data_IF_192655822774
#
_entry.id   IF_192655822774
#
_cell.length_a   1.000
_cell.length_b   1.000
_cell.length_c   1.000
_cell.angle_alpha   90.00
_cell.angle_beta   90.00
_cell.angle_gamma   90.00
#
_symmetry.space_group_name_H-M   'P 1'
#
loop_
_entity.id
_entity.type
_entity.pdbx_description
1 polymer ?
#
# COMPACT_ATOMS: atom_id res chain seq x y z
N UNK A 1 -15.21 11.49 -18.79
CA UNK A 1 -14.94 10.73 -17.84
C UNK A 1 -13.91 9.91 -17.18
N UNK A 2 -13.37 10.25 -16.13
CA UNK A 2 -11.99 9.83 -16.35
C UNK A 2 -11.41 9.05 -15.25
N UNK A 3 -10.90 7.55 -15.25
CA UNK A 3 -10.85 6.85 -14.57
C UNK A 3 -9.55 7.25 -13.44
N UNK A 4 -9.73 6.67 -12.65
CA UNK A 4 -8.67 7.34 -11.06
C UNK A 4 -7.52 6.07 -11.31
N UNK A 5 -6.06 6.48 -11.51
CA UNK A 5 -5.24 5.71 -11.79
C UNK A 5 -4.39 5.46 -10.77
N UNK A 6 -4.34 6.05 -9.78
CA UNK A 6 -3.78 6.38 -7.84
C UNK A 6 -4.48 7.17 -7.15
N UNK A 7 -3.76 6.63 -5.83
CA UNK A 7 -4.19 6.77 -4.67
C UNK A 7 -2.79 8.35 -4.64
N UNK A 8 -2.84 9.76 -3.82
CA UNK A 8 -2.25 10.35 -3.60
C UNK A 8 -1.50 9.45 -1.80
N UNK A 9 -0.15 10.08 -1.66
CA UNK A 9 0.31 10.11 -0.83
C UNK A 9 -0.20 11.06 0.82
N UNK A 10 -1.16 12.23 0.21
CA UNK A 10 -2.21 12.73 1.40
C UNK A 10 -3.28 11.59 1.55
N UNK A 11 -3.87 10.69 0.62
CA UNK A 11 -5.12 10.36 1.35
C UNK A 11 -4.53 8.79 1.89
N UNK A 12 -3.32 8.40 1.73
CA UNK A 12 -3.08 7.66 2.41
C UNK A 12 -2.23 7.70 4.07
N UNK A 13 -1.91 9.20 3.65
CA UNK A 13 -2.33 9.83 5.39
C UNK A 13 -2.98 9.65 6.29
N UNK A 14 -4.13 10.27 5.24
CA UNK A 14 -5.57 10.23 6.05
C UNK A 14 -6.07 8.64 6.43
N UNK A 15 -5.66 7.58 5.84
CA UNK A 15 -6.20 6.45 5.77
C UNK A 15 -5.49 5.89 7.25
N UNK A 16 -3.91 6.34 7.44
CA UNK A 16 -2.76 5.60 8.59
C UNK A 16 -3.92 6.84 9.63
N UNK A 17 -3.97 8.10 9.57
CA UNK A 17 -4.35 8.67 10.79
C UNK A 17 -6.00 8.48 11.24
N UNK A 18 -6.65 7.90 10.15
CA UNK A 18 -7.78 7.18 10.79
C UNK A 18 -7.81 5.51 11.69
N UNK A 19 -6.45 5.01 11.68
CA UNK A 19 -5.91 4.13 12.35
C UNK A 19 -4.99 4.33 13.62
N UNK A 20 -5.17 5.64 13.86
CA UNK A 20 -4.66 6.11 14.94
C UNK A 20 -2.87 6.49 14.55
N UNK A 21 -2.42 6.27 13.51
CA UNK A 21 -1.17 6.26 12.62
C UNK A 21 -0.63 7.38 12.19
N UNK A 22 -1.24 8.56 13.17
CA UNK A 22 -1.04 10.03 12.73
C UNK A 22 0.42 10.64 12.49
N UNK A 23 0.74 11.61 11.78
CA UNK A 23 2.15 12.08 11.31
C UNK A 23 2.74 10.62 10.43
N UNK A 24 2.79 9.67 10.01
CA UNK A 24 3.29 8.43 9.29
C UNK A 24 4.20 9.12 8.18
N UNK A 25 4.03 9.65 7.31
CA UNK A 25 4.31 9.74 5.96
C UNK A 25 4.67 11.44 6.41
N UNK A 26 5.68 12.61 5.92
CA UNK A 26 5.90 13.33 6.15
C UNK A 26 7.19 13.14 4.68
N UNK A 27 6.55 14.47 3.59
CA UNK A 27 7.61 14.66 2.54
C UNK A 27 8.78 16.06 2.64
N UNK A 28 9.42 16.01 2.69
CA UNK A 28 10.50 16.80 3.05
C UNK A 28 12.14 16.93 1.83
N UNK A 29 11.99 18.12 1.42
CA UNK A 29 13.07 17.96 0.34
C UNK A 29 12.65 17.08 -0.85
N UNK A 30 11.48 16.79 -0.98
CA UNK A 30 11.19 16.15 -2.27
C UNK A 30 11.43 14.46 -2.20
N UNK A 31 11.56 14.28 -0.56
CA UNK A 31 11.86 12.67 -0.34
C UNK A 31 10.50 12.57 0.73
N UNK A 32 10.19 11.62 0.37
CA UNK A 32 8.97 10.33 1.17
C UNK A 32 9.77 9.87 2.35
N UNK A 33 9.22 10.69 3.80
CA UNK A 33 10.20 9.98 5.02
C UNK A 33 8.50 9.40 5.72
N UNK A 34 9.18 7.92 5.96
CA UNK A 34 7.98 7.01 6.83
C UNK A 34 8.74 7.13 7.83
N UNK A 35 7.68 7.54 9.01
CA UNK A 35 8.16 7.32 10.44
C UNK A 35 7.84 5.88 11.05
N UNK A 36 8.03 4.93 10.87
CA UNK A 36 8.49 3.18 11.45
C UNK A 36 8.31 3.63 13.41
N UNK A 37 8.31 4.51 13.80
CA UNK A 37 8.01 4.73 15.21
C UNK A 37 6.54 4.86 15.62
N UNK A 38 5.93 5.40 14.43
CA UNK A 38 4.23 6.01 14.35
C UNK A 38 3.98 4.69 13.89
N UNK A 39 4.20 4.01 12.58
CA UNK A 39 4.00 2.66 11.88
C UNK A 39 4.02 1.27 13.28
N UNK A 40 5.10 1.16 13.39
CA UNK A 40 5.42 -0.16 13.92
C UNK A 40 6.15 0.32 15.53
N UNK A 41 5.95 1.24 16.02
CA UNK A 41 6.46 1.48 17.33
C UNK A 41 8.29 1.00 17.47
N UNK A 42 8.76 1.04 16.14
CA UNK A 42 10.46 0.63 16.01
C UNK A 42 11.05 2.16 15.98
N UNK A 43 12.11 1.94 16.85
CA UNK A 43 12.95 3.12 16.94
C UNK A 43 14.29 2.59 16.44
N UNK A 44 15.21 3.86 16.09
CA UNK A 44 16.44 3.58 15.05
C UNK A 44 17.15 2.69 15.84
N UNK A 45 17.41 2.38 16.99
CA UNK A 45 18.07 1.27 17.75
C UNK A 45 17.52 -0.39 17.49
N UNK A 46 16.24 -0.09 16.91
CA UNK A 46 15.69 -1.58 16.57
C UNK A 46 15.85 -1.92 15.31
N UNK A 47 16.54 -1.08 14.46
CA UNK A 47 17.04 -1.19 12.84
C UNK A 47 17.79 -2.78 12.67
N UNK A 48 18.22 -3.22 13.72
CA UNK A 48 18.63 -5.00 13.82
C UNK A 48 17.43 -6.05 13.99
N UNK A 49 16.20 -5.59 14.25
CA UNK A 49 14.86 -6.05 14.64
C UNK A 49 13.89 -6.48 13.50
N UNK A 50 13.26 -7.35 13.24
CA UNK A 50 12.37 -8.11 12.62
C UNK A 50 11.23 -7.00 12.84
N UNK A 51 10.97 -6.66 11.61
CA UNK A 51 9.58 -5.58 11.88
C UNK A 51 9.25 -5.37 10.16
N UNK A 52 9.36 -5.63 9.15
CA UNK A 52 9.39 -5.39 7.60
C UNK A 52 8.20 -6.01 7.35
N UNK A 53 7.69 -7.24 7.68
CA UNK A 53 6.19 -7.60 7.41
C UNK A 53 5.10 -7.00 8.31
N UNK A 54 5.26 -6.20 9.41
CA UNK A 54 4.35 -5.45 9.84
C UNK A 54 4.39 -4.37 9.29
N UNK A 55 5.62 -3.51 8.81
CA UNK A 55 5.20 -2.17 8.11
C UNK A 55 4.60 -2.66 6.92
N UNK A 56 4.93 -3.60 5.88
CA UNK A 56 4.10 -3.87 4.77
C UNK A 56 2.72 -4.01 4.77
N UNK A 57 2.33 -4.56 5.93
CA UNK A 57 0.96 -4.76 6.45
C UNK A 57 0.27 -3.52 6.74
N UNK A 58 0.59 -2.79 7.98
CA UNK A 58 0.07 -1.82 7.80
C UNK A 58 0.26 -0.48 6.68
N UNK A 59 0.95 -0.45 5.83
CA UNK A 59 0.85 0.43 4.68
C UNK A 59 -0.02 0.00 3.96
N UNK A 60 -0.11 -1.19 3.54
CA UNK A 60 -1.16 -1.84 2.10
C UNK A 60 -2.44 -1.92 3.13
N UNK A 61 -2.46 -2.12 4.16
CA UNK A 61 -4.28 -1.93 5.02
C UNK A 61 -4.46 -0.50 4.83
N UNK A 62 -3.98 0.08 4.88
CA UNK A 62 -4.13 1.64 5.03
C UNK A 62 -4.30 2.51 3.63
N UNK A 63 -3.59 1.79 2.41
CA UNK A 63 -3.76 1.97 0.93
C UNK A 63 -5.28 1.15 1.05
N UNK A 64 -5.36 -0.10 0.99
CA UNK A 64 -6.77 -0.56 0.58
C UNK A 64 -7.97 0.51 1.42
N UNK A 65 -7.63 0.92 2.64
CA UNK A 65 -8.87 1.89 3.22
C UNK A 65 -8.64 3.30 2.17
N UNK A 66 -8.01 3.81 1.96
CA UNK A 66 -8.25 4.86 1.14
C UNK A 66 -8.48 4.61 -0.35
N UNK A 67 -7.98 3.73 -0.90
CA UNK A 67 -9.07 3.10 -1.78
C UNK A 67 -10.47 3.09 -1.77
N UNK A 68 -11.13 2.46 -0.80
CA UNK A 68 -12.34 2.00 -0.49
C UNK A 68 -12.86 3.73 -0.09
N UNK A 69 -12.22 4.52 0.22
CA UNK A 69 -12.78 6.08 0.64
C UNK A 69 -13.15 7.11 -0.70
N UNK A 70 -11.97 6.72 -1.28
CA UNK A 70 -11.62 6.93 -2.68
C UNK A 70 -12.88 6.91 -3.80
N UNK A 71 -12.98 5.57 -4.22
CA UNK A 71 -13.45 4.92 -4.93
C UNK A 71 -15.69 5.35 -4.59
N UNK A 72 -15.55 5.28 -2.99
CA UNK A 72 -16.79 5.90 -2.78
C UNK A 72 -17.64 6.68 -3.75
N UNK A 73 -17.16 7.79 -3.91
CA UNK A 73 -17.91 8.61 -4.64
C UNK A 73 -18.04 8.49 -6.58
N UNK A 74 -16.89 7.72 -6.89
CA UNK A 74 -17.03 7.04 -8.10
C UNK A 74 -17.67 5.96 -8.96
N UNK A 75 -18.15 6.48 -10.04
CA UNK A 75 -19.07 5.38 -10.77
C UNK A 75 -17.96 4.13 -11.14
N UNK A 76 -18.56 2.86 -11.39
CA UNK A 76 -17.90 2.00 -10.96
C UNK A 76 -16.65 1.53 -12.03
N UNK A 77 -17.28 2.10 -13.29
CA UNK A 77 -15.75 2.17 -14.28
C UNK A 77 -14.44 2.85 -14.01
N UNK A 78 -14.52 3.78 -12.99
CA UNK A 78 -13.46 4.92 -12.81
C UNK A 78 -12.78 4.72 -11.35
N UNK A 79 -13.43 3.24 -10.65
CA UNK A 79 -12.73 2.69 -9.41
C UNK A 79 -11.30 2.74 -9.57
N UNK A 80 -11.00 2.26 -8.34
CA UNK A 80 -9.66 1.70 -8.30
C UNK A 80 -9.33 0.20 -7.83
N UNK A 81 -8.71 -0.83 -8.44
CA UNK A 81 -8.57 -2.19 -8.13
C UNK A 81 -7.37 -2.46 -7.41
N UNK A 82 -6.23 -1.29 -7.15
CA UNK A 82 -5.01 -1.84 -7.12
C UNK A 82 -4.76 -2.61 -5.74
N UNK A 83 -5.39 -2.59 -4.77
CA UNK A 83 -5.61 -2.95 -3.65
C UNK A 83 -6.93 -3.91 -3.52
N UNK A 84 -6.76 -5.11 -3.73
CA UNK A 84 -8.02 -5.98 -3.36
C UNK A 84 -8.20 -6.57 -1.94
N UNK A 85 -9.03 -6.87 -1.22
CA UNK A 85 -8.95 -7.28 -0.02
C UNK A 85 -8.22 -8.32 0.27
N UNK A 86 -8.24 -8.44 1.71
CA UNK A 86 -7.34 -9.58 2.11
C UNK A 86 -7.40 -10.92 2.12
N UNK A 87 -6.66 -12.29 1.80
CA UNK A 87 -7.65 -13.36 2.40
C UNK A 87 -7.01 -13.89 3.51
N UNK A 88 -7.42 -14.38 4.49
CA UNK A 88 -7.11 -14.81 5.88
C UNK A 88 -7.77 -16.74 5.60
N UNK A 89 -6.34 -17.11 6.08
CA UNK A 89 -6.56 -18.56 6.20
C UNK A 89 -6.97 -19.06 7.96
N UNK A 90 -7.07 -20.10 8.15
CA UNK A 90 -7.27 -20.79 9.60
C UNK A 90 -6.76 -20.42 10.11
N UNK A 91 -6.94 -20.32 11.72
CA UNK A 91 -6.01 -20.13 12.84
C UNK A 91 -5.07 -21.09 12.90
N UNK A 92 -4.17 -20.69 13.46
CA UNK A 92 -3.20 -21.55 13.71
C UNK A 92 -1.86 -20.63 14.99
N UNK A 93 -1.99 -21.31 16.14
CA UNK A 93 -0.99 -20.70 17.14
C UNK A 93 -1.91 -19.60 17.20
N UNK A 94 -3.17 -18.59 17.37
CA UNK A 94 -3.34 -17.51 17.66
C UNK A 94 -3.29 -16.47 16.63
N UNK A 95 -2.62 -16.87 15.86
CA UNK A 95 -2.29 -16.12 14.44
C UNK A 95 -3.16 -16.45 13.64
N UNK A 96 -2.94 -15.94 12.46
CA UNK A 96 -3.78 -16.07 10.82
C UNK A 96 -2.96 -15.76 10.14
N UNK A 97 -2.77 -16.67 9.02
CA UNK A 97 -2.29 -16.12 7.90
C UNK A 97 -2.27 -15.38 6.74
N UNK A 98 -2.25 -14.80 6.34
CA UNK A 98 -2.69 -13.75 5.53
C UNK A 98 -2.31 -13.17 4.18
N UNK A 99 -2.76 -13.34 3.34
CA UNK A 99 -2.19 -13.12 2.02
C UNK A 99 -2.72 -11.88 1.37
N UNK A 100 -1.65 -11.29 0.64
CA UNK A 100 -1.64 -9.78 0.26
C UNK A 100 -1.38 -9.48 -1.13
N UNK A 101 -2.18 -9.37 -2.10
CA UNK A 101 -2.49 -9.18 -3.64
C UNK A 101 -2.25 -7.92 -4.07
N UNK A 102 -1.33 -6.99 -4.94
CA UNK A 102 -1.35 -6.02 -5.15
C UNK A 102 -1.67 -5.61 -6.61
N UNK A 103 -2.19 -5.29 -7.49
CA UNK A 103 -1.86 -4.81 -9.33
C UNK A 103 -1.72 -3.66 -9.57
N UNK A 104 -1.12 -4.06 -10.33
CA UNK A 104 -0.22 -2.26 -10.87
C UNK A 104 -0.19 -2.70 -12.18
N UNK A 105 -0.11 -1.63 -13.48
CA UNK A 105 0.04 -1.55 -14.33
C UNK A 105 1.57 -1.13 -14.67
N UNK A 106 2.50 -1.54 -15.51
CA UNK A 106 3.89 -1.06 -16.05
C UNK A 106 4.36 -1.14 -17.41
N UNK A 107 4.64 0.03 -17.95
CA UNK A 107 5.19 0.50 -19.25
C UNK A 107 6.09 -1.01 -19.71
N UNK A 108 5.04 -1.39 -20.66
CA UNK A 108 5.97 -2.62 -21.52
C UNK A 108 7.16 -1.68 -22.13
N UNK A 109 8.42 -2.12 -21.72
CA UNK A 109 9.15 -1.36 -23.02
C UNK A 109 9.76 -2.01 -24.57
N UNK A 110 8.78 -1.77 -25.27
CA UNK A 110 8.47 -1.72 -26.85
C UNK A 110 9.98 -1.19 -27.22
N UNK A 111 11.12 -0.32 -26.86
CA UNK A 111 12.05 -0.10 -27.45
C UNK A 111 12.36 -0.93 -27.98
N UNK A 112 12.72 -2.32 -27.58
CA UNK A 112 13.59 -3.46 -27.97
C UNK A 112 12.88 -4.63 -27.89
N UNK A 113 11.81 -4.73 -29.55
CA UNK A 113 11.21 -6.21 -29.91
C UNK A 113 12.20 -7.16 -30.21
N UNK A 114 12.54 -7.96 -29.84
CA UNK A 114 13.63 -9.07 -30.13
C UNK A 114 12.32 -9.98 -30.74
N UNK A 115 12.74 -10.07 -31.75
CA UNK A 115 11.80 -11.54 -32.85
C UNK A 115 12.12 -12.96 -31.67
N UNK A 116 11.30 -13.62 -31.35
CA UNK A 116 12.07 -15.24 -31.33
C UNK A 116 12.74 -15.84 -32.11
N UNK A 117 13.90 -16.26 -31.94
CA UNK A 117 15.25 -16.88 -33.09
C UNK A 117 14.52 -18.08 -34.01
N UNK A 118 14.18 -18.17 -34.91
CA UNK A 118 13.42 -19.63 -35.24
C UNK A 118 14.38 -21.16 -35.01
#
# INVERSE_FOLDING_TARGET
MTARTDLTFQELETALAANGLTNALTVISGKLYVDISVVNGVTVADLTVEGVAELLYKLRIAAGKAQTTVNTPLATGEQLASYPPFSYGPPINGQVSVTHVSTFLIPLNENLILSPNV
#
